data_IF_089805519119
#
_entry.id   IF_089805519119
#
_cell.length_a   1.000
_cell.length_b   1.000
_cell.length_c   1.000
_cell.angle_alpha   90.00
_cell.angle_beta   90.00
_cell.angle_gamma   90.00
#
_symmetry.space_group_name_H-M   'P 1'
#
loop_
_entity.id
_entity.type
_entity.pdbx_description
1 polymer ?
#
# COMPACT_ATOMS: atom_id res chain seq x y z
N UNK A 1 19.03 -7.37 -29.95
CA UNK A 1 17.57 -7.91 -29.88
C UNK A 1 16.86 -7.97 -28.60
N UNK A 2 16.19 -7.13 -27.68
CA UNK A 2 15.54 -7.10 -26.46
C UNK A 2 14.43 -7.87 -26.31
N UNK A 3 13.91 -9.18 -26.36
CA UNK A 3 12.48 -9.99 -26.46
C UNK A 3 11.90 -9.12 -24.94
N UNK A 4 10.50 -8.25 -25.58
CA UNK A 4 9.52 -7.20 -25.32
C UNK A 4 8.91 -8.59 -24.66
N UNK A 5 9.18 -8.59 -23.28
CA UNK A 5 8.22 -9.71 -22.29
C UNK A 5 6.86 -9.19 -22.45
N UNK A 6 5.64 -9.49 -23.50
CA UNK A 6 4.43 -9.26 -23.66
C UNK A 6 3.92 -9.61 -21.75
N UNK A 7 3.52 -8.46 -20.74
CA UNK A 7 3.31 -9.00 -19.58
C UNK A 7 1.80 -9.45 -19.87
N UNK A 8 1.45 -10.58 -19.23
CA UNK A 8 0.35 -10.90 -18.98
C UNK A 8 -0.85 -10.40 -19.07
N UNK A 9 -1.90 -10.19 -19.38
CA UNK A 9 -2.80 -8.93 -19.91
C UNK A 9 -4.12 -9.95 -19.18
N UNK A 10 -4.76 -9.29 -18.39
CA UNK A 10 -6.07 -9.78 -18.11
C UNK A 10 -7.71 -8.77 -18.68
N UNK A 11 -8.06 -9.44 -18.94
CA UNK A 11 -9.11 -8.57 -19.45
C UNK A 11 -10.42 -8.83 -18.48
N UNK A 12 -10.64 -7.50 -18.15
CA UNK A 12 -11.95 -7.72 -17.04
C UNK A 12 -12.92 -6.44 -17.27
N UNK A 13 -14.26 -7.35 -17.58
CA UNK A 13 -15.36 -6.81 -17.49
C UNK A 13 -16.45 -6.75 -16.49
N UNK A 14 -16.79 -5.47 -16.84
CA UNK A 14 -18.06 -5.99 -15.12
C UNK A 14 -19.26 -5.31 -15.45
N UNK A 15 -20.57 -6.10 -16.06
CA UNK A 15 -21.73 -5.32 -16.43
C UNK A 15 -22.47 -5.97 -14.97
N UNK A 16 -23.77 -5.40 -14.66
CA UNK A 16 -24.70 -5.01 -13.74
C UNK A 16 -24.87 -3.92 -12.76
N UNK A 17 -25.63 -4.39 -11.54
CA UNK A 17 -25.50 -3.60 -10.20
C UNK A 17 -24.88 -4.06 -9.16
N UNK A 18 -24.02 -3.43 -8.58
CA UNK A 18 -22.84 -4.26 -7.95
C UNK A 18 -23.04 -3.32 -6.31
N UNK A 19 -23.63 -4.06 -4.88
CA UNK A 19 -23.15 -3.10 -3.80
C UNK A 19 -21.96 -3.29 -3.48
N UNK A 20 -22.15 -2.55 -2.39
CA UNK A 20 -20.65 -2.36 -1.26
C UNK A 20 -19.85 -3.61 -1.71
N UNK A 21 -20.15 -4.14 -0.79
CA UNK A 21 -20.20 -5.76 -0.26
C UNK A 21 -19.40 -6.37 -1.45
N UNK A 22 -20.02 -6.20 -3.12
CA UNK A 22 -19.49 -6.64 -4.41
C UNK A 22 -18.15 -6.10 -4.79
N UNK A 23 -18.19 -4.86 -4.39
CA UNK A 23 -17.14 -4.30 -5.14
C UNK A 23 -15.38 -4.68 -3.92
N UNK A 24 -15.91 -4.83 -2.81
CA UNK A 24 -14.56 -5.13 -2.19
C UNK A 24 -14.57 -6.32 -2.38
N UNK A 25 -15.42 -7.38 -2.27
CA UNK A 25 -14.77 -8.79 -3.37
C UNK A 25 -14.06 -8.87 -3.93
N UNK A 26 -14.57 -7.72 -5.12
CA UNK A 26 -13.93 -7.98 -6.79
C UNK A 26 -12.48 -7.32 -6.13
N UNK A 27 -12.60 -6.11 -5.64
CA UNK A 27 -10.99 -5.14 -5.52
C UNK A 27 -10.12 -6.04 -4.82
N UNK A 28 -10.32 -6.87 -3.99
CA UNK A 28 -9.65 -8.26 -3.02
C UNK A 28 -9.14 -9.09 -3.99
N UNK A 29 -10.26 -9.69 -5.12
CA UNK A 29 -9.88 -10.46 -5.84
C UNK A 29 -8.75 -10.01 -6.85
N UNK A 30 -8.73 -9.04 -7.50
CA UNK A 30 -8.40 -8.19 -8.50
C UNK A 30 -6.84 -7.58 -7.88
N UNK A 31 -6.52 -7.32 -6.33
CA UNK A 31 -5.46 -7.33 -5.80
C UNK A 31 -4.65 -8.76 -5.14
N UNK A 32 -5.23 -9.62 -5.48
CA UNK A 32 -4.47 -11.12 -5.48
C UNK A 32 -4.02 -11.37 -6.95
N UNK A 33 -5.03 -10.80 -8.14
CA UNK A 33 -4.45 -11.13 -9.61
C UNK A 33 -3.22 -10.69 -10.03
N UNK A 34 -3.56 -9.14 -9.46
CA UNK A 34 -2.08 -8.24 -9.84
C UNK A 34 -0.84 -8.66 -8.63
N UNK A 35 -1.04 -9.23 -7.94
CA UNK A 35 0.30 -9.49 -6.95
C UNK A 35 0.72 -11.27 -7.51
N UNK A 36 -0.02 -12.07 -8.74
CA UNK A 36 0.55 -12.99 -9.16
C UNK A 36 1.06 -12.27 -10.63
N UNK A 37 1.28 -11.76 -11.07
CA UNK A 37 1.66 -11.16 -12.41
C UNK A 37 3.44 -11.15 -12.59
N UNK A 38 3.62 -11.23 -13.50
CA UNK A 38 5.01 -10.33 -13.69
C UNK A 38 5.43 -9.42 -15.32
N UNK A 39 5.60 -8.49 -14.35
CA UNK A 39 6.75 -7.88 -13.40
C UNK A 39 5.59 -7.91 -12.16
N UNK A 40 5.87 -8.16 -11.01
CA UNK A 40 4.88 -7.80 -9.81
C UNK A 40 4.71 -6.47 -9.61
N UNK A 41 3.86 -6.12 -9.01
CA UNK A 41 3.63 -4.64 -8.92
C UNK A 41 4.83 -3.79 -8.77
N UNK A 42 5.02 -2.68 -9.04
CA UNK A 42 6.48 -1.81 -8.92
C UNK A 42 6.87 -1.16 -7.66
N UNK A 43 7.66 -1.57 -7.18
CA UNK A 43 8.07 -1.74 -5.78
C UNK A 43 9.11 -0.31 -6.04
N UNK A 44 8.83 0.35 -6.54
CA UNK A 44 9.06 1.96 -6.77
C UNK A 44 8.02 2.79 -6.66
N UNK A 45 8.03 3.68 -5.76
CA UNK A 45 6.55 4.52 -5.23
C UNK A 45 6.40 5.55 -6.69
N UNK A 46 5.45 5.82 -6.89
CA UNK A 46 5.42 6.75 -8.19
C UNK A 46 5.97 8.18 -7.99
N UNK A 47 6.75 8.26 -8.62
CA UNK A 47 7.35 10.06 -8.94
C UNK A 47 6.95 11.06 -8.76
N UNK A 48 7.13 12.13 -8.99
CA UNK A 48 6.47 13.06 -9.42
C UNK A 48 6.04 12.99 -11.13
N UNK A 49 6.88 12.08 -11.77
CA UNK A 49 7.08 12.04 -13.25
C UNK A 49 6.28 10.85 -13.68
N UNK A 50 5.42 10.27 -12.84
CA UNK A 50 4.42 9.14 -13.18
C UNK A 50 3.01 9.75 -13.20
N UNK A 51 2.53 10.00 -14.78
CA UNK A 51 1.08 10.32 -15.02
C UNK A 51 0.15 9.18 -14.23
N UNK A 52 0.67 8.31 -13.59
CA UNK A 52 -0.40 7.57 -12.56
C UNK A 52 -0.98 8.41 -11.44
N UNK A 53 -2.97 8.68 -12.11
CA UNK A 53 -3.01 9.02 -11.29
C UNK A 53 -3.27 7.96 -9.95
N UNK A 54 -2.72 8.65 -8.73
CA UNK A 54 -2.31 8.39 -7.66
C UNK A 54 -4.14 8.69 -6.58
N UNK A 55 -4.83 7.61 -6.10
CA UNK A 55 -5.73 8.54 -5.13
C UNK A 55 -5.08 8.96 -3.77
N UNK A 56 -4.56 10.27 -3.52
CA UNK A 56 -3.99 10.78 -2.52
C UNK A 56 -5.40 11.26 -1.71
N UNK A 57 -4.99 10.69 -0.73
CA UNK A 57 -5.64 11.27 0.91
C UNK A 57 -5.01 11.59 1.69
N UNK A 58 -6.35 13.09 1.74
CA UNK A 58 -5.07 13.76 3.09
C UNK A 58 -5.72 13.53 4.60
N UNK A 59 -7.13 13.00 4.89
CA UNK A 59 -7.32 12.34 6.34
C UNK A 59 -7.31 10.78 6.33
N UNK A 60 -5.64 10.02 6.41
CA UNK A 60 -5.93 8.83 6.21
C UNK A 60 -5.97 8.59 7.78
N UNK A 61 -6.85 7.31 8.18
CA UNK A 61 -6.65 6.69 9.38
C UNK A 61 -5.68 5.20 9.75
N UNK A 62 -5.11 5.64 10.17
CA UNK A 62 -4.29 4.31 10.72
C UNK A 62 -4.49 3.39 12.06
N UNK A 63 -4.09 2.13 12.26
CA UNK A 63 -4.09 1.35 13.70
C UNK A 63 -2.84 0.78 13.46
N UNK A 64 -2.23 0.52 14.40
CA UNK A 64 -0.86 -0.22 14.69
C UNK A 64 -1.02 -1.67 15.90
N UNK A 65 -0.87 -2.57 15.96
CA UNK A 65 -0.77 -3.57 16.89
C UNK A 65 0.40 -4.28 16.74
N UNK A 66 1.10 -4.45 18.18
CA UNK A 66 2.09 -5.34 18.47
C UNK A 66 1.90 -7.01 18.36
N UNK A 67 3.16 -7.12 17.27
CA UNK A 67 2.76 -8.90 17.13
C UNK A 67 3.36 -9.82 18.29
N UNK A 68 3.65 -10.84 18.40
CA UNK A 68 3.99 -11.51 19.79
C UNK A 68 5.58 -11.90 19.18
N UNK A 69 6.04 -11.29 17.91
CA UNK A 69 7.10 -11.95 17.66
C UNK A 69 8.15 -10.54 17.63
N UNK A 70 7.29 -9.23 18.28
CA UNK A 70 8.26 -8.30 18.22
C UNK A 70 8.19 -7.12 17.13
N UNK A 71 7.52 -7.70 16.41
CA UNK A 71 7.33 -6.77 14.49
C UNK A 71 5.92 -6.16 15.04
N UNK A 72 5.23 -4.97 14.16
CA UNK A 72 4.03 -4.70 13.91
C UNK A 72 3.35 -4.84 13.15
N UNK A 73 1.93 -4.81 13.38
CA UNK A 73 1.14 -4.84 12.13
C UNK A 73 0.79 -3.24 12.20
N UNK A 74 0.57 -2.51 10.21
CA UNK A 74 0.06 -1.34 10.42
C UNK A 74 -1.03 -1.48 9.37
N UNK A 75 -1.94 -1.49 9.85
CA UNK A 75 -3.43 -0.90 9.02
C UNK A 75 -3.75 0.22 8.87
N UNK A 76 -3.84 1.14 7.62
CA UNK A 76 -4.01 1.94 6.57
C UNK A 76 -5.13 1.72 5.78
N UNK A 77 -6.10 2.74 6.37
CA UNK A 77 -7.23 3.21 5.23
C UNK A 77 -7.04 3.84 3.92
N UNK A 78 -7.27 3.34 2.97
CA UNK A 78 -7.34 4.33 1.42
C UNK A 78 -8.62 4.27 1.12
N UNK A 79 -9.49 5.03 0.64
CA UNK A 79 -11.20 5.41 0.66
C UNK A 79 -11.19 3.86 -0.61
N UNK A 80 -10.25 3.94 -1.45
CA UNK A 80 -10.61 3.58 -2.60
C UNK A 80 -10.50 2.32 -2.90
N UNK A 81 -9.62 1.22 -2.02
CA UNK A 81 -9.66 0.47 -2.00
C UNK A 81 -9.29 -0.41 -0.52
N UNK A 82 -9.78 -0.04 0.44
CA UNK A 82 -10.22 -0.69 1.43
C UNK A 82 -9.45 -0.47 2.63
N UNK A 83 -9.32 -1.28 3.44
CA UNK A 83 -8.20 -1.37 4.59
C UNK A 83 -6.57 -1.89 3.85
N UNK A 84 -5.65 -1.88 4.01
CA UNK A 84 -4.38 -2.03 3.93
C UNK A 84 -3.65 -2.38 4.88
N UNK A 85 -3.07 -3.64 5.24
CA UNK A 85 -2.00 -4.24 6.31
C UNK A 85 -0.35 -4.42 5.83
N UNK A 86 -0.06 -4.20 6.39
CA UNK A 86 1.23 -4.04 6.57
C UNK A 86 2.24 -4.46 7.52
N UNK A 87 3.08 -5.24 6.95
CA UNK A 87 3.70 -6.09 8.59
C UNK A 87 5.64 -5.59 8.49
N UNK A 88 6.05 -4.88 9.81
CA UNK A 88 7.14 -5.00 9.65
C UNK A 88 7.29 -5.30 11.01
N UNK A 89 8.63 -6.43 10.83
CA UNK A 89 9.47 -7.27 11.34
C UNK A 89 10.17 -6.09 12.55
N UNK A 90 10.74 -6.77 13.38
CA UNK A 90 10.90 -6.23 14.65
C UNK A 90 12.44 -5.50 14.31
N UNK A 91 13.35 -5.81 13.66
CA UNK A 91 14.40 -4.98 13.09
C UNK A 91 13.98 -3.67 12.26
N UNK A 92 12.79 -3.86 11.16
CA UNK A 92 12.57 -2.38 10.40
C UNK A 92 11.83 -1.84 11.27
N UNK A 93 10.66 -2.18 12.94
CA UNK A 93 10.11 -1.24 13.32
C UNK A 93 11.16 -0.55 14.33
N UNK A 94 12.32 -1.39 14.69
CA UNK A 94 13.41 -0.33 15.22
C UNK A 94 14.28 0.33 14.56
N UNK A 95 14.12 0.39 12.91
CA UNK A 95 14.81 1.47 12.12
C UNK A 95 13.08 2.60 12.12
N UNK A 96 12.24 2.22 11.97
CA UNK A 96 11.30 3.23 11.55
C UNK A 96 11.38 3.94 12.88
N UNK A 97 11.55 3.13 13.79
CA UNK A 97 11.66 4.15 15.54
C UNK A 97 12.57 5.07 15.27
N UNK A 98 13.66 4.61 14.52
CA UNK A 98 14.82 5.41 14.83
C UNK A 98 14.63 6.94 13.91
N UNK A 99 14.55 6.62 12.54
CA UNK A 99 13.73 7.43 11.63
C UNK A 99 12.80 8.45 12.23
N UNK A 100 12.23 8.57 12.86
CA UNK A 100 11.02 8.77 13.65
C UNK A 100 11.80 9.89 14.82
N UNK A 101 12.63 9.14 15.69
CA UNK A 101 13.15 9.33 17.04
C UNK A 101 14.23 10.98 16.21
N UNK A 102 15.13 11.07 15.20
CA UNK A 102 15.62 11.42 14.59
C UNK A 102 15.09 13.04 13.84
N UNK A 103 14.15 12.78 13.64
CA UNK A 103 13.05 13.78 12.45
C UNK A 103 12.13 14.39 12.85
N UNK A 104 11.37 13.89 13.79
CA UNK A 104 10.29 14.11 15.24
C UNK A 104 10.64 14.92 16.42
N UNK A 105 12.06 14.60 16.69
CA UNK A 105 13.02 14.86 17.67
C UNK A 105 13.26 16.81 17.97
N UNK A 106 13.88 17.64 16.56
CA UNK A 106 14.10 18.56 16.27
C UNK A 106 13.15 19.76 16.49
N UNK A 107 12.35 19.56 17.33
CA UNK A 107 11.21 20.96 17.16
C UNK A 107 12.16 21.80 18.28
N UNK A 108 12.71 22.68 17.36
CA UNK A 108 13.50 23.86 17.99
C UNK A 108 12.10 24.72 18.68
N UNK A 109 12.31 24.36 20.03
CA UNK A 109 11.48 25.19 20.48
C UNK A 109 12.32 26.34 20.55
N UNK A 110 11.99 28.07 20.25
CA UNK A 110 12.83 28.89 20.11
C UNK A 110 11.76 29.47 21.45
N UNK A 111 12.64 30.28 22.46
CA UNK A 111 12.53 30.76 23.65
C UNK A 111 12.18 32.20 23.46
#
# INVERSE_FOLDING_TARGET
>A
MSDEIEAEKIEIDLHGEFSASDLEQIIVSLAKARASLDPPVSNHPPGEESEEEILIQSDTKFSVRTLANGGIRIWLRNEGIGWLAFTLSAADKDGLREFLGKRVGHSHASH
#
